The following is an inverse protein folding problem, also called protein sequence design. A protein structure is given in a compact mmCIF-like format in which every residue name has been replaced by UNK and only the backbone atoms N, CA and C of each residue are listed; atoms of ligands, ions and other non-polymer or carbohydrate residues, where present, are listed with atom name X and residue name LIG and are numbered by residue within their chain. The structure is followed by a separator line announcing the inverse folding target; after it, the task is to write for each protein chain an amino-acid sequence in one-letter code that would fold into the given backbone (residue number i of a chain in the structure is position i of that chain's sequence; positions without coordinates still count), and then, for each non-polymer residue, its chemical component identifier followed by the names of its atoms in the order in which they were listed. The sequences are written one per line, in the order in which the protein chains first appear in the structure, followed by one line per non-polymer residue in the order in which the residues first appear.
data_IF_029530544753
#
_entry.id   IF_029530544753
#
_cell.length_a   1.000
_cell.length_b   1.000
_cell.length_c   1.000
_cell.angle_alpha   90.00
_cell.angle_beta   90.00
_cell.angle_gamma   90.00
#
_symmetry.space_group_name_H-M   'P 1'
#
loop_
_entity.id
_entity.type
_entity.pdbx_description
1 polymer ?
#
# COMPACT_ATOMS: atom_id res chain seq x y z
N UNK A 1 30.39 2.64 -41.52
CA UNK A 1 29.82 3.23 -42.65
C UNK A 1 27.86 3.46 -42.29
N UNK A 2 27.70 4.47 -42.73
CA UNK A 2 25.95 5.34 -42.77
C UNK A 2 25.75 5.35 -41.18
N UNK A 3 25.60 6.57 -40.54
CA UNK A 3 24.72 6.99 -39.74
C UNK A 3 23.02 7.23 -40.60
N UNK A 4 21.79 6.99 -39.18
CA UNK A 4 20.64 7.78 -39.58
C UNK A 4 20.17 8.07 -38.00
N UNK A 5 20.37 9.43 -37.62
CA UNK A 5 19.95 9.67 -36.29
C UNK A 5 17.94 9.92 -36.59
N UNK A 6 17.04 9.99 -35.64
CA UNK A 6 15.90 9.92 -35.65
C UNK A 6 15.99 10.32 -34.13
N UNK A 7 15.29 11.55 -33.92
CA UNK A 7 14.56 12.91 -34.16
C UNK A 7 13.72 13.26 -33.33
N UNK A 8 14.91 14.52 -32.56
CA UNK A 8 13.70 15.47 -31.57
C UNK A 8 12.08 15.85 -32.16
N UNK A 9 11.20 15.43 -30.97
CA UNK A 9 9.76 15.83 -31.10
C UNK A 9 9.35 16.52 -30.07
N UNK A 10 10.10 17.43 -29.78
CA UNK A 10 8.98 18.55 -29.00
C UNK A 10 7.83 18.52 -29.03
N UNK A 11 6.99 18.29 -27.99
CA UNK A 11 5.50 18.84 -27.90
C UNK A 11 5.50 19.73 -27.19
N UNK A 12 5.37 20.79 -27.19
CA UNK A 12 4.73 22.14 -26.40
C UNK A 12 3.73 22.00 -26.43
N UNK A 13 2.71 21.82 -25.04
CA UNK A 13 1.40 22.22 -24.94
C UNK A 13 0.91 23.35 -24.24
N UNK A 14 0.12 23.76 -24.58
CA UNK A 14 -0.55 25.42 -24.39
C UNK A 14 -1.46 25.75 -23.05
N UNK A 15 -0.44 26.59 -22.63
CA UNK A 15 -1.03 27.36 -21.09
C UNK A 15 -2.43 27.99 -21.40
N UNK A 16 -3.45 27.39 -20.61
CA UNK A 16 -5.22 28.03 -20.71
C UNK A 16 -4.92 28.54 -19.51
N UNK A 17 -5.53 29.98 -19.42
CA UNK A 17 -5.36 30.87 -18.16
C UNK A 17 -6.78 31.10 -18.39
N UNK A 18 -7.56 30.47 -17.01
CA UNK A 18 -9.11 31.39 -17.38
C UNK A 18 -9.67 30.86 -15.47
N UNK A 19 -10.48 32.45 -14.77
CA UNK A 19 -11.17 32.51 -14.05
C UNK A 19 -10.77 32.11 -12.66
N UNK A 20 -11.00 33.84 -11.47
CA UNK A 20 -11.88 34.84 -11.54
C UNK A 20 -12.06 34.64 -10.50
N UNK A 21 -12.37 36.11 -10.05
CA UNK A 21 -12.37 37.06 -9.10
C UNK A 21 -13.35 36.97 -8.50
N UNK A 22 -14.08 36.61 -7.45
CA UNK A 22 -15.34 36.49 -6.81
C UNK A 22 -15.14 37.24 -5.63
N UNK A 23 -16.18 38.30 -5.23
CA UNK A 23 -16.19 39.39 -4.49
C UNK A 23 -16.70 39.04 -2.91
N UNK A 24 -16.21 38.94 -1.81
CA UNK A 24 -16.77 38.55 -1.27
C UNK A 24 -17.91 39.33 0.11
N UNK A 25 -18.91 39.07 -0.24
CA UNK A 25 -19.74 39.65 0.95
C UNK A 25 -19.92 38.98 2.23
N UNK A 26 -19.83 39.74 3.39
CA UNK A 26 -19.74 38.97 4.36
C UNK A 26 -21.09 39.07 4.95
N UNK A 27 -21.99 38.54 5.48
CA UNK A 27 -23.00 38.27 6.05
C UNK A 27 -22.76 37.66 7.69
N UNK A 28 -22.92 38.81 8.89
CA UNK A 28 -22.32 38.17 9.77
C UNK A 28 -23.95 38.21 10.73
N UNK A 29 -23.73 36.60 10.49
CA UNK A 29 -25.22 36.34 11.93
C UNK A 29 -24.52 35.96 12.60
N UNK A 30 -25.58 36.88 13.40
CA UNK A 30 -25.88 36.58 15.50
C UNK A 30 -25.71 35.18 15.66
N UNK A 31 -25.10 34.58 16.61
CA UNK A 31 -25.38 33.40 17.43
C UNK A 31 -26.66 33.07 17.72
N UNK A 32 -26.90 31.91 17.35
CA UNK A 32 -28.35 31.29 17.67
C UNK A 32 -27.62 31.12 18.78
N UNK A 33 -28.68 30.45 20.29
CA UNK A 33 -28.51 29.96 21.40
C UNK A 33 -28.23 28.70 20.57
N UNK A 34 -27.00 28.00 21.44
CA UNK A 34 -26.12 27.01 20.78
C UNK A 34 -27.72 25.38 21.85
N UNK A 35 -28.30 25.28 21.25
CA UNK A 35 -28.70 23.78 21.51
C UNK A 35 -27.83 22.77 21.86
N UNK A 36 -27.80 22.26 23.07
CA UNK A 36 -26.78 21.38 23.42
C UNK A 36 -27.27 19.76 22.15
N UNK A 37 -26.50 19.79 21.39
CA UNK A 37 -27.34 18.71 20.36
C UNK A 37 -26.33 17.20 21.25
N UNK A 38 -27.17 16.36 21.66
CA UNK A 38 -26.99 14.67 22.07
C UNK A 38 -25.49 14.52 21.07
N UNK A 39 -24.56 14.48 21.48
CA UNK A 39 -23.47 14.02 20.94
C UNK A 39 -23.49 12.54 20.44
N UNK A 40 -23.96 12.17 19.57
CA UNK A 40 -24.31 10.86 18.60
C UNK A 40 -23.19 10.41 19.08
N UNK A 41 -24.12 8.83 19.16
CA UNK A 41 -22.91 7.80 19.38
C UNK A 41 -21.88 7.42 18.31
N UNK A 42 -20.73 7.40 18.06
CA UNK A 42 -19.67 7.47 16.75
C UNK A 42 -20.50 6.12 15.95
N UNK A 43 -20.72 6.66 15.00
CA UNK A 43 -21.24 5.60 13.82
C UNK A 43 -20.31 3.97 13.65
N UNK A 44 -20.55 3.29 13.49
CA UNK A 44 -19.55 1.88 13.82
C UNK A 44 -18.45 2.41 12.74
N UNK A 45 -17.28 2.02 13.13
CA UNK A 45 -15.86 2.74 12.65
C UNK A 45 -15.94 2.22 11.01
N UNK A 46 -15.26 2.89 10.29
CA UNK A 46 -15.01 2.13 9.06
C UNK A 46 -13.90 1.45 9.42
N UNK A 47 -14.05 0.25 8.42
CA UNK A 47 -12.90 -0.69 8.87
C UNK A 47 -11.55 -0.42 8.85
N UNK A 48 -11.20 -0.80 10.23
CA UNK A 48 -9.24 0.06 10.38
C UNK A 48 -8.57 -0.04 9.31
N UNK A 49 -8.01 0.61 8.87
CA UNK A 49 -7.21 0.28 7.61
C UNK A 49 -5.90 -0.71 7.97
N UNK A 50 -5.70 -1.51 7.51
CA UNK A 50 -4.37 -2.46 7.46
C UNK A 50 -3.76 -3.24 6.50
N UNK A 51 -2.56 -3.59 7.11
CA UNK A 51 -1.37 -3.86 6.09
C UNK A 51 0.16 -3.24 5.66
N UNK A 52 0.60 -3.56 5.60
CA UNK A 52 2.21 -3.17 5.38
C UNK A 52 2.36 -2.65 4.10
N UNK A 53 3.03 -1.46 4.35
CA UNK A 53 3.51 -1.17 2.83
C UNK A 53 4.67 -1.74 2.26
N UNK A 54 4.96 -2.56 1.62
CA UNK A 54 5.95 -3.25 1.08
C UNK A 54 6.66 -3.05 -0.39
N UNK A 55 7.99 -3.23 -0.27
CA UNK A 55 8.65 -3.15 -1.73
C UNK A 55 9.47 -4.35 -1.62
N UNK A 56 9.84 -4.85 -2.91
CA UNK A 56 10.57 -6.14 -3.33
C UNK A 56 11.30 -5.61 -4.10
N UNK A 57 12.74 -5.60 -3.88
CA UNK A 57 14.11 -5.19 -4.97
C UNK A 57 14.45 -7.23 -5.04
N UNK A 58 14.97 -7.10 -6.75
CA UNK A 58 15.51 -8.31 -6.98
C UNK A 58 16.88 -8.49 -7.59
N UNK A 59 17.66 -8.76 -7.14
CA UNK A 59 19.17 -8.57 -7.82
C UNK A 59 19.91 -10.18 -7.95
N UNK A 60 19.50 -10.36 -9.35
CA UNK A 60 20.02 -11.78 -9.85
C UNK A 60 19.38 -12.92 -8.92
N UNK A 61 19.85 -13.67 -8.25
CA UNK A 61 18.95 -14.66 -7.61
C UNK A 61 18.94 -14.48 -6.51
N UNK A 62 18.67 -12.99 -5.80
CA UNK A 62 18.32 -12.97 -4.35
C UNK A 62 17.77 -11.95 -4.52
N UNK A 63 16.86 -11.65 -3.58
CA UNK A 63 15.18 -11.04 -3.39
C UNK A 63 15.65 -10.21 -1.66
N UNK A 64 15.03 -8.67 -1.76
CA UNK A 64 15.29 -8.51 -0.31
C UNK A 64 13.87 -7.73 -0.92
N UNK A 65 12.80 -8.01 0.43
CA UNK A 65 11.94 -7.29 0.54
C UNK A 65 11.96 -6.30 2.19
N UNK A 66 11.23 -5.15 1.47
CA UNK A 66 11.19 -3.72 2.82
C UNK A 66 9.97 -3.32 3.09
N UNK A 67 9.22 -3.64 4.12
CA UNK A 67 7.92 -3.84 4.98
C UNK A 67 7.94 -2.78 5.79
N UNK A 68 7.24 -1.62 5.47
CA UNK A 68 7.31 -0.37 6.84
C UNK A 68 4.98 -0.40 7.24
N UNK A 69 4.90 -0.59 8.67
CA UNK A 69 3.60 -0.91 9.13
C UNK A 69 2.84 0.63 9.22
N UNK A 70 2.32 1.25 8.61
CA UNK A 70 1.79 2.57 8.98
C UNK A 70 0.65 2.38 10.08
N UNK A 71 0.03 1.25 10.20
CA UNK A 71 -1.36 0.88 10.90
C UNK A 71 -1.20 0.70 12.13
N UNK A 72 -2.04 0.97 13.08
CA UNK A 72 -2.24 0.16 14.86
C UNK A 72 -2.43 -0.88 14.62
N UNK A 73 -2.78 -2.00 13.83
CA UNK A 73 -2.99 -3.53 13.71
C UNK A 73 -1.66 -4.01 13.36
N UNK A 74 -1.18 -4.59 14.00
CA UNK A 74 -0.03 -5.93 13.45
C UNK A 74 -0.35 -6.49 12.11
N UNK A 75 0.99 -6.83 11.17
CA UNK A 75 0.31 -6.86 10.18
C UNK A 75 1.55 -8.44 9.71
N UNK A 76 0.90 -9.55 9.63
CA UNK A 76 1.76 -10.94 9.82
C UNK A 76 2.65 -11.26 8.08
N UNK A 77 3.73 -10.30 7.32
CA UNK A 77 3.92 -10.68 6.15
C UNK A 77 4.54 -12.17 5.90
N UNK A 78 4.64 -11.84 5.06
CA UNK A 78 5.28 -13.58 4.29
C UNK A 78 5.76 -13.03 2.77
N UNK A 79 7.19 -13.45 2.51
CA UNK A 79 8.29 -13.13 1.28
C UNK A 79 7.52 -14.33 0.63
N UNK A 80 7.30 -14.50 -0.56
CA UNK A 80 7.12 -15.34 -1.77
C UNK A 80 8.16 -15.43 -2.66
N UNK A 81 8.93 -16.70 -3.67
CA UNK A 81 9.91 -16.08 -4.46
C UNK A 81 9.64 -17.50 -4.97
N UNK A 82 9.26 -16.66 -6.90
CA UNK A 82 9.19 -17.85 -7.51
C UNK A 82 10.41 -18.09 -8.61
N UNK A 83 10.82 -19.14 -8.80
CA UNK A 83 12.31 -19.35 -9.28
C UNK A 83 12.03 -19.54 -10.83
N UNK A 84 12.83 -18.81 -11.72
CA UNK A 84 12.87 -19.29 -13.29
C UNK A 84 12.78 -20.38 -13.82
N UNK A 85 13.77 -21.40 -12.97
CA UNK A 85 13.96 -22.69 -13.65
C UNK A 85 13.62 -24.11 -12.64
N UNK A 86 12.74 -24.83 -13.85
CA UNK A 86 12.07 -25.49 -12.98
C UNK A 86 12.59 -26.48 -12.02
N UNK A 87 13.89 -26.87 -12.07
CA UNK A 87 14.71 -27.33 -11.06
C UNK A 87 15.10 -26.19 -9.91
N UNK A 88 15.01 -25.52 -9.74
CA UNK A 88 15.10 -24.40 -8.69
C UNK A 88 13.73 -24.10 -7.72
N UNK A 89 13.15 -24.90 -6.80
CA UNK A 89 12.28 -24.50 -6.27
C UNK A 89 11.69 -23.29 -5.57
N UNK A 90 10.48 -22.86 -6.01
CA UNK A 90 10.11 -21.74 -5.37
C UNK A 90 10.46 -21.61 -3.61
N UNK A 91 10.27 -20.99 -2.69
CA UNK A 91 10.80 -20.79 -1.75
C UNK A 91 9.93 -19.45 -1.32
N UNK A 92 9.29 -20.38 -0.04
CA UNK A 92 8.87 -19.35 1.20
C UNK A 92 9.67 -19.22 2.39
N UNK A 93 9.30 -17.56 2.74
CA UNK A 93 10.13 -17.57 4.05
C UNK A 93 9.16 -17.71 5.44
N UNK A 94 9.60 -17.66 6.59
CA UNK A 94 8.97 -17.77 7.69
C UNK A 94 7.81 -16.56 7.53
N UNK A 95 6.90 -16.50 8.30
CA UNK A 95 6.01 -15.32 8.33
C UNK A 95 6.55 -13.99 9.77
N UNK A 96 6.41 -13.14 9.69
CA UNK A 96 7.51 -12.36 10.16
C UNK A 96 5.91 -11.50 10.64
N UNK A 97 5.51 -10.54 11.95
CA UNK A 97 4.83 -9.71 12.27
C UNK A 97 5.70 -8.52 12.21
N UNK A 98 4.96 -7.31 11.47
CA UNK A 98 5.47 -6.11 11.76
C UNK A 98 4.25 -5.49 12.48
N UNK A 99 4.44 -4.90 13.59
CA UNK A 99 4.01 -4.48 14.29
C UNK A 99 3.51 -2.52 14.36
N UNK A 100 2.92 -1.91 14.91
CA UNK A 100 2.22 -0.11 14.40
C UNK A 100 4.26 0.42 14.59
N UNK A 101 4.20 1.29 13.57
CA UNK A 101 4.83 2.20 12.92
C UNK A 101 6.16 1.56 12.57
N UNK A 102 6.22 -0.19 12.63
CA UNK A 102 7.31 -1.00 12.75
C UNK A 102 7.97 -1.17 11.48
N UNK A 103 8.73 -1.83 11.18
CA UNK A 103 9.45 -1.82 10.12
C UNK A 103 10.25 -3.58 10.33
N UNK A 104 10.09 -4.46 9.15
CA UNK A 104 10.55 -5.61 8.07
C UNK A 104 11.27 -5.60 7.22
N UNK A 105 12.24 -6.37 7.66
CA UNK A 105 13.21 -6.90 6.21
C UNK A 105 13.41 -8.17 6.05
N UNK A 106 12.86 -8.80 4.98
CA UNK A 106 12.88 -9.97 4.38
C UNK A 106 13.70 -10.43 3.19
N UNK A 107 14.53 -11.88 3.26
CA UNK A 107 15.35 -11.72 2.26
C UNK A 107 15.05 -13.30 2.13
N UNK A 108 15.40 -14.01 0.42
CA UNK A 108 14.81 -15.05 0.01
C UNK A 108 15.88 -15.02 -1.53
N UNK A 109 16.25 -16.28 -1.96
CA UNK A 109 17.03 -16.70 -3.14
C UNK A 109 16.28 -17.78 -4.15
N UNK A 110 17.04 -17.70 -4.92
CA UNK A 110 17.63 -18.95 -5.56
C UNK A 110 18.49 -19.43 -5.89
N UNK A 111 18.40 -20.99 -6.48
CA UNK A 111 19.92 -21.02 -7.01
C UNK A 111 20.28 -20.23 -8.50
N UNK A 112 19.58 -19.48 -8.68
CA UNK A 112 19.51 -18.76 -10.32
C UNK A 112 18.45 -18.16 -10.17
N UNK A 113 18.22 -17.51 -11.54
CA UNK A 113 17.39 -16.22 -11.85
C UNK A 113 16.01 -16.25 -11.11
N UNK A 114 15.28 -15.35 -10.52
CA UNK A 114 13.92 -15.45 -9.51
C UNK A 114 13.11 -14.93 -11.12
N UNK A 115 12.37 -15.83 -11.25
CA UNK A 115 10.97 -15.30 -11.99
C UNK A 115 10.08 -13.88 -11.38
N UNK A 116 9.67 -14.24 -10.29
CA UNK A 116 8.79 -13.26 -9.77
C UNK A 116 9.31 -13.06 -7.88
N UNK A 117 8.51 -12.22 -7.19
CA UNK A 117 8.53 -12.31 -6.10
C UNK A 117 7.30 -11.53 -5.52
N UNK A 118 6.58 -11.14 -4.12
CA UNK A 118 5.86 -11.00 -3.71
C UNK A 118 5.43 -10.94 -2.41
N UNK A 119 4.44 -10.36 -1.60
CA UNK A 119 4.34 -10.00 -0.08
C UNK A 119 2.83 -10.96 -0.39
N UNK A 120 2.69 -11.92 0.94
CA UNK A 120 1.36 -11.83 1.34
C UNK A 120 1.05 -11.19 2.68
N UNK A 121 0.05 -10.41 3.08
CA UNK A 121 -0.29 -10.07 4.61
C UNK A 121 -1.18 -10.51 4.89
N UNK A 122 -0.94 -10.44 5.96
CA UNK A 122 -2.52 -11.30 6.98
C UNK A 122 -2.42 -10.56 8.37
N UNK A 123 -3.89 -10.22 9.34
CA UNK A 123 -3.93 -9.81 10.12
C UNK A 123 -3.44 -10.60 11.52
N UNK A 124 -2.03 -10.39 12.18
CA UNK A 124 -2.02 -11.30 13.18
C UNK A 124 -2.55 -11.83 14.35
N UNK A 125 -3.77 -10.94 14.39
CA UNK A 125 -5.22 -11.25 14.88
C UNK A 125 -6.22 -11.51 14.54
N UNK A 126 -6.25 -12.47 13.53
CA UNK A 126 -7.65 -12.93 12.29
C UNK A 126 -9.00 -12.55 13.23
N UNK A 127 -9.71 -11.81 12.25
CA UNK A 127 -10.94 -11.90 13.12
C UNK A 127 -11.66 -13.66 13.08
N UNK A 128 -12.19 -13.67 14.45
CA UNK A 128 -12.86 -15.16 14.24
C UNK A 128 -13.58 -15.37 13.01
N UNK A 129 -13.59 -16.70 12.37
CA UNK A 129 -14.69 -16.70 11.67
C UNK A 129 -15.83 -16.95 11.32
N UNK A 130 -16.86 -16.55 10.90
CA UNK A 130 -18.27 -16.61 11.39
C UNK A 130 -18.47 -17.86 11.07
N UNK A 131 -18.97 -18.69 12.67
CA UNK A 131 -19.41 -19.57 12.96
C UNK A 131 -20.46 -20.19 11.82
N UNK A 132 -20.06 -21.25 11.16
CA UNK A 132 -20.40 -21.90 9.95
C UNK A 132 -21.67 -23.14 10.19
N UNK A 133 -22.04 -23.29 11.16
CA UNK A 133 -22.99 -23.95 12.38
C UNK A 133 -24.79 -23.13 11.43
N UNK A 134 -24.50 -23.98 10.15
CA UNK A 134 -25.71 -23.57 9.99
C UNK A 134 -27.10 -24.66 10.32
N UNK A 135 -28.18 -24.18 10.59
CA UNK A 135 -29.38 -24.83 10.88
C UNK A 135 -29.46 -26.44 10.37
#
# INVERSE_FOLDING_TARGET
MHVTRHGFGAFASVAVLLTGVALATEVRAAPAPAEEVPLAAPAPGEPENFGASCRTDIEGSRVTAHCQNPYPRTDRVRLHVECERWWDLDTDSAPVDVGPADYAQLTGRCWKEVRAAWITHQPADPEPAPDSSGP
#
